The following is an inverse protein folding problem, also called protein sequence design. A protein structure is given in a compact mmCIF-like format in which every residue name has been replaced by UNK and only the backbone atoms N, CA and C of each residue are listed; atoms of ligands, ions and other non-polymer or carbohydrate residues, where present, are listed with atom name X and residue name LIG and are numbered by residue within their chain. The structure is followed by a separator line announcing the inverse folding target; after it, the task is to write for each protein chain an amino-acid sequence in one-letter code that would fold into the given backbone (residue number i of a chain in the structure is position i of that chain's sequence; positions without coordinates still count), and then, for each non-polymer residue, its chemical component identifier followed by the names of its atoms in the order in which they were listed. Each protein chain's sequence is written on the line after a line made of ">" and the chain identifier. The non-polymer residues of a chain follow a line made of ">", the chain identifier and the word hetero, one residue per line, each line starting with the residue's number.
data_IF_495030903698
#
_entry.id   IF_495030903698
#
_cell.length_a   1.000
_cell.length_b   1.000
_cell.length_c   1.000
_cell.angle_alpha   90.00
_cell.angle_beta   90.00
_cell.angle_gamma   90.00
#
_symmetry.space_group_name_H-M   'P 1'
#
loop_
_entity.id
_entity.type
_entity.pdbx_description
1 polymer ?
#
# COMPACT_ATOMS: atom_id res chain seq x y z
N UNK A 1 -18.37 -38.94 -0.55
CA UNK A 1 -18.18 -40.12 -0.26
C UNK A 1 -17.71 -40.19 1.65
N UNK A 2 -19.43 -40.25 2.49
CA UNK A 2 -19.90 -41.56 2.40
C UNK A 2 -19.22 -42.08 3.92
N UNK A 3 -19.14 -42.04 5.05
CA UNK A 3 -19.87 -42.22 5.93
C UNK A 3 -19.66 -42.52 7.41
N UNK A 4 -19.77 -42.97 8.73
CA UNK A 4 -21.30 -42.66 9.25
C UNK A 4 -21.45 -41.74 11.06
N UNK A 5 -22.12 -41.79 11.29
CA UNK A 5 -22.95 -42.24 12.58
C UNK A 5 -22.82 -42.89 12.79
N UNK A 6 -22.46 -43.28 14.79
CA UNK A 6 -22.34 -44.10 15.81
C UNK A 6 -22.69 -43.76 16.98
N UNK A 7 -23.82 -43.91 17.73
CA UNK A 7 -24.02 -43.22 18.95
C UNK A 7 -22.88 -44.14 20.04
N UNK A 8 -23.47 -43.80 21.61
CA UNK A 8 -23.89 -43.15 22.56
C UNK A 8 -23.07 -42.83 23.51
N UNK A 9 -22.62 -41.64 24.30
CA UNK A 9 -22.04 -41.73 25.57
C UNK A 9 -23.12 -41.49 26.26
N UNK A 10 -23.60 -42.32 27.40
CA UNK A 10 -24.28 -42.41 28.78
C UNK A 10 -22.55 -41.78 29.75
N UNK A 11 -23.24 -41.36 30.69
CA UNK A 11 -23.02 -41.76 31.92
C UNK A 11 -21.76 -40.61 32.73
N UNK A 12 -22.40 -39.93 33.58
CA UNK A 12 -21.56 -39.58 34.90
C UNK A 12 -21.36 -38.17 35.50
N UNK A 13 -22.57 -37.87 35.70
CA UNK A 13 -22.18 -36.54 36.73
C UNK A 13 -22.35 -37.44 38.32
N UNK A 14 -21.65 -37.28 38.96
CA UNK A 14 -21.53 -38.02 40.40
C UNK A 14 -21.56 -36.07 41.23
N UNK A 15 -22.69 -36.88 42.45
CA UNK A 15 -21.88 -36.59 43.51
C UNK A 15 -21.92 -35.44 44.10
N UNK A 16 -24.01 -36.09 45.45
CA UNK A 16 -24.36 -34.75 46.09
C UNK A 16 -23.04 -34.55 47.32
N UNK A 17 -23.22 -33.87 47.74
CA UNK A 17 -24.60 -33.40 48.92
C UNK A 17 -24.92 -32.32 49.37
N UNK A 18 -26.45 -31.95 49.15
CA UNK A 18 -26.65 -30.99 50.44
C UNK A 18 -26.70 -30.84 52.07
N UNK A 19 -26.00 -30.54 52.35
CA UNK A 19 -26.08 -30.57 53.96
C UNK A 19 -26.85 -29.63 54.34
N UNK A 20 -28.43 -30.10 55.23
CA UNK A 20 -29.05 -29.22 55.81
C UNK A 20 -28.14 -29.29 57.42
N UNK A 21 -28.10 -27.66 57.85
CA UNK A 21 -27.89 -27.15 58.99
C UNK A 21 -28.21 -26.25 59.47
N UNK A 22 -28.92 -27.01 60.74
CA UNK A 22 -30.05 -26.45 61.57
C UNK A 22 -30.28 -24.69 61.77
N UNK A 23 -31.48 -24.26 61.37
CA UNK A 23 -31.67 -22.95 62.24
C UNK A 23 -32.39 -23.14 63.20
N UNK A 24 -31.94 -22.40 64.53
CA UNK A 24 -32.45 -22.74 65.79
C UNK A 24 -34.01 -22.12 65.76
N UNK A 25 -34.57 -23.14 66.27
CA UNK A 25 -36.24 -22.68 67.23
C UNK A 25 -36.07 -21.68 67.81
N UNK A 26 -36.25 -20.44 67.78
CA UNK A 26 -37.54 -19.99 68.69
C UNK A 26 -38.40 -19.00 68.15
N UNK A 27 -39.93 -19.45 69.27
CA UNK A 27 -40.43 -19.26 69.56
C UNK A 27 -42.09 -18.08 68.85
N UNK A 28 -43.01 -18.98 68.40
CA UNK A 28 -44.11 -18.78 68.33
C UNK A 28 -44.32 -17.38 69.43
N UNK A 29 -44.78 -16.45 68.69
CA UNK A 29 -45.97 -15.23 68.85
C UNK A 29 -46.88 -15.06 68.40
N UNK A 30 -48.07 -15.82 68.49
CA UNK A 30 -49.13 -16.27 68.20
C UNK A 30 -49.70 -15.01 67.78
N UNK A 31 -50.55 -14.99 66.56
CA UNK A 31 -51.85 -13.31 66.30
C UNK A 31 -52.22 -13.54 67.30
N UNK A 32 -52.65 -12.18 68.21
CA UNK A 32 -53.75 -11.44 68.59
C UNK A 32 -54.08 -10.83 67.26
N UNK A 33 -55.90 -10.96 67.04
CA UNK A 33 -56.61 -10.33 66.07
C UNK A 33 -56.57 -9.10 66.91
N UNK A 34 -56.34 -7.82 66.82
CA UNK A 34 -56.90 -7.03 67.43
C UNK A 34 -57.98 -6.90 67.06
N UNK A 35 -59.22 -7.33 67.85
CA UNK A 35 -60.74 -6.79 66.94
C UNK A 35 -61.08 -5.37 66.94
N UNK A 36 -61.59 -5.18 65.90
CA UNK A 36 -62.39 -4.27 65.96
C UNK A 36 -63.74 -3.97 66.53
N UNK A 37 -63.38 -2.91 67.78
CA UNK A 37 -64.45 -2.82 68.37
C UNK A 37 -64.38 -1.79 69.60
N UNK A 38 -64.74 -0.49 68.85
CA UNK A 38 -65.11 0.93 69.20
C UNK A 38 -64.55 1.41 70.53
N UNK A 39 -63.50 1.79 70.88
CA UNK A 39 -63.56 3.15 71.80
C UNK A 39 -62.71 3.78 71.48
N UNK A 40 -63.71 5.15 70.41
CA UNK A 40 -62.80 6.32 70.45
C UNK A 40 -63.11 6.80 71.74
N UNK A 41 -62.05 6.39 72.61
CA UNK A 41 -62.34 7.46 73.88
C UNK A 41 -61.19 8.66 72.86
N UNK A 42 -61.50 10.09 72.51
CA UNK A 42 -60.90 10.90 72.13
C UNK A 42 -59.43 11.22 73.13
N UNK A 43 -58.64 10.56 72.75
CA UNK A 43 -57.31 10.98 73.33
C UNK A 43 -56.92 12.38 73.59
N UNK A 44 -57.96 13.19 73.69
CA UNK A 44 -57.82 14.77 74.17
C UNK A 44 -56.73 15.17 74.89
N UNK A 45 -55.40 15.50 74.37
CA UNK A 45 -54.22 16.06 75.37
C UNK A 45 -54.71 17.31 74.49
N UNK A 46 -54.81 18.68 75.04
CA UNK A 46 -55.54 19.82 75.17
C UNK A 46 -56.12 20.17 74.53
N UNK A 47 -57.44 19.49 74.33
CA UNK A 47 -58.45 19.56 73.54
C UNK A 47 -58.90 19.06 71.97
N UNK A 48 -57.15 18.92 71.78
CA UNK A 48 -57.07 18.15 70.08
C UNK A 48 -56.91 16.66 70.23
N UNK A 49 -57.61 16.19 69.14
CA UNK A 49 -57.26 14.42 68.96
C UNK A 49 -55.85 13.79 68.74
N UNK A 50 -55.65 12.53 68.80
CA UNK A 50 -54.85 11.73 68.55
C UNK A 50 -54.09 11.76 66.95
N UNK A 51 -54.82 12.64 65.82
CA UNK A 51 -54.84 12.89 64.41
C UNK A 51 -53.92 13.83 64.77
N UNK A 52 -54.26 14.75 65.43
CA UNK A 52 -53.26 16.55 65.75
C UNK A 52 -51.65 15.76 65.87
N UNK A 53 -51.37 15.23 66.75
CA UNK A 53 -50.33 15.49 67.56
C UNK A 53 -49.28 14.35 66.12
N UNK A 54 -49.73 12.93 65.66
CA UNK A 54 -49.24 12.87 64.49
C UNK A 54 -48.96 13.66 63.60
N UNK A 55 -50.41 14.54 63.19
CA UNK A 55 -49.85 15.48 61.82
C UNK A 55 -48.68 16.51 62.22
N UNK A 56 -48.73 17.11 64.14
CA UNK A 56 -47.22 17.76 64.20
C UNK A 56 -46.37 16.90 64.03
N UNK A 57 -46.39 15.84 64.73
CA UNK A 57 -44.89 14.90 65.00
C UNK A 57 -44.32 14.94 63.80
N UNK A 58 -45.52 14.55 62.38
CA UNK A 58 -44.67 14.35 61.49
C UNK A 58 -44.42 15.55 60.75
N UNK A 59 -45.10 16.56 60.97
CA UNK A 59 -44.51 17.90 60.43
C UNK A 59 -43.39 18.55 60.91
N UNK A 60 -43.28 18.15 62.20
CA UNK A 60 -41.98 18.37 63.18
C UNK A 60 -40.66 18.15 62.19
N UNK A 61 -41.04 16.44 62.29
CA UNK A 61 -39.98 15.26 61.57
C UNK A 61 -39.46 15.87 60.02
N UNK A 62 -40.45 16.32 59.52
CA UNK A 62 -40.25 16.94 57.95
C UNK A 62 -39.57 18.31 58.18
N UNK A 63 -39.91 18.95 59.28
CA UNK A 63 -39.05 20.67 59.27
C UNK A 63 -38.16 20.97 59.36
N UNK A 64 -37.46 18.99 60.58
CA UNK A 64 -36.08 18.88 61.44
C UNK A 64 -35.30 18.39 59.77
N UNK A 65 -35.67 17.42 59.00
CA UNK A 65 -35.43 17.00 58.04
C UNK A 65 -35.04 17.93 57.13
N UNK A 66 -35.70 18.70 56.89
CA UNK A 66 -35.63 20.02 55.61
C UNK A 66 -34.67 20.45 56.13
N UNK A 67 -34.54 21.12 57.11
CA UNK A 67 -34.03 22.34 58.18
C UNK A 67 -32.23 21.82 58.36
N UNK A 68 -32.01 20.21 59.07
CA UNK A 68 -31.08 20.15 59.37
C UNK A 68 -30.18 18.99 58.27
N UNK A 69 -31.02 18.05 57.96
CA UNK A 69 -30.76 17.18 56.78
C UNK A 69 -30.54 17.71 55.49
N UNK A 70 -31.19 19.05 55.14
CA UNK A 70 -30.82 19.96 54.03
C UNK A 70 -31.87 18.51 52.61
N UNK A 71 -31.62 17.66 52.97
CA UNK A 71 -32.68 16.83 51.70
C UNK A 71 -33.21 17.44 50.80
N UNK A 72 -34.21 18.15 50.31
CA UNK A 72 -34.18 18.73 49.26
C UNK A 72 -33.00 19.52 48.23
N UNK A 73 -31.74 19.72 49.16
CA UNK A 73 -30.72 20.47 48.56
C UNK A 73 -30.04 19.18 47.83
N UNK A 74 -29.81 17.96 48.64
CA UNK A 74 -28.72 16.68 48.09
C UNK A 74 -29.54 16.30 46.84
N UNK A 75 -30.96 15.77 47.29
CA UNK A 75 -31.36 15.08 46.26
C UNK A 75 -31.26 16.18 44.82
N UNK A 76 -31.67 17.64 44.79
CA UNK A 76 -31.48 18.45 43.48
C UNK A 76 -29.84 18.46 43.47
N UNK A 77 -28.63 18.28 44.04
CA UNK A 77 -27.42 18.44 43.70
C UNK A 77 -26.85 16.58 43.35
N UNK A 78 -27.37 15.63 43.57
CA UNK A 78 -27.35 15.00 42.85
C UNK A 78 -27.96 14.57 41.20
N UNK A 79 -29.15 14.76 41.63
CA UNK A 79 -29.93 15.14 39.70
C UNK A 79 -29.27 15.92 39.10
N UNK A 80 -28.47 17.13 39.57
CA UNK A 80 -27.67 18.11 38.67
C UNK A 80 -26.63 17.60 38.38
N UNK A 81 -25.64 17.12 39.21
CA UNK A 81 -24.33 16.29 39.10
C UNK A 81 -24.30 15.56 37.78
N UNK A 82 -25.82 14.35 38.17
CA UNK A 82 -26.21 13.45 36.52
C UNK A 82 -26.33 13.75 36.08
N UNK A 83 -27.26 15.15 35.28
CA UNK A 83 -27.24 16.11 34.16
C UNK A 83 -25.96 16.64 33.89
N UNK A 84 -24.58 16.83 34.60
CA UNK A 84 -24.05 17.67 34.07
C UNK A 84 -22.94 16.34 33.63
N UNK A 85 -23.35 15.29 33.78
CA UNK A 85 -22.13 14.03 33.77
C UNK A 85 -22.53 13.90 32.50
N UNK A 86 -24.21 13.69 32.52
CA UNK A 86 -24.75 13.27 30.58
C UNK A 86 -24.50 14.51 29.78
N UNK A 87 -24.39 15.44 30.05
CA UNK A 87 -24.08 16.84 29.14
C UNK A 87 -22.83 16.53 28.60
N UNK A 88 -21.45 16.34 29.71
CA UNK A 88 -20.07 16.32 28.94
C UNK A 88 -20.37 14.74 28.42
N UNK A 89 -20.74 13.61 28.71
CA UNK A 89 -20.90 12.80 27.67
C UNK A 89 -21.41 13.37 26.05
N UNK A 90 -22.14 13.77 26.49
CA UNK A 90 -22.90 14.35 24.73
C UNK A 90 -22.32 15.58 24.08
N UNK A 91 -21.38 15.98 24.49
CA UNK A 91 -20.33 16.83 24.65
C UNK A 91 -19.29 16.31 24.05
N UNK A 92 -18.47 15.41 24.68
CA UNK A 92 -17.31 14.36 23.94
C UNK A 92 -17.75 13.82 22.94
N UNK A 93 -18.70 13.15 22.86
CA UNK A 93 -19.78 12.39 21.62
C UNK A 93 -19.82 13.14 20.65
N UNK A 94 -20.61 14.56 20.69
CA UNK A 94 -20.35 15.34 19.28
C UNK A 94 -18.86 15.63 18.98
N UNK A 95 -18.37 15.65 19.91
CA UNK A 95 -16.24 16.40 19.66
C UNK A 95 -15.84 15.22 18.70
N UNK A 96 -15.54 13.71 19.50
CA UNK A 96 -16.09 12.67 18.28
C UNK A 96 -16.23 12.58 17.49
N UNK A 97 -17.73 12.67 17.35
CA UNK A 97 -18.00 12.66 15.49
C UNK A 97 -17.62 13.64 14.88
N UNK A 98 -17.64 15.06 15.69
CA UNK A 98 -17.04 16.35 14.44
C UNK A 98 -15.88 15.85 14.32
N UNK A 99 -14.80 15.60 15.14
CA UNK A 99 -13.26 14.92 14.79
C UNK A 99 -13.41 13.48 13.47
N UNK A 100 -14.28 12.94 13.35
CA UNK A 100 -14.07 11.75 13.07
C UNK A 100 -15.26 12.22 11.52
N UNK A 101 -16.10 13.18 11.42
CA UNK A 101 -16.40 13.53 10.51
C UNK A 101 -15.42 14.46 9.25
N UNK A 102 -14.53 15.01 10.15
CA UNK A 102 -13.35 15.69 9.99
C UNK A 102 -12.30 14.57 9.40
N UNK A 103 -12.08 13.97 9.79
CA UNK A 103 -11.18 12.77 9.40
C UNK A 103 -11.97 11.72 8.07
N UNK A 104 -12.93 11.81 8.08
CA UNK A 104 -13.15 11.56 7.07
C UNK A 104 -13.19 12.38 5.16
N UNK A 105 -13.67 13.43 5.59
CA UNK A 105 -13.31 14.50 4.62
C UNK A 105 -12.20 14.69 4.71
N UNK A 106 -10.90 14.44 5.19
CA UNK A 106 -9.66 14.19 4.90
C UNK A 106 -8.91 13.04 4.43
N UNK A 107 -9.88 11.74 4.49
CA UNK A 107 -9.33 11.33 4.28
C UNK A 107 -9.77 10.98 2.76
N UNK A 108 -10.86 11.62 2.36
CA UNK A 108 -11.91 11.33 0.89
C UNK A 108 -10.92 12.65 0.13
N UNK A 109 -10.35 13.46 0.86
CA UNK A 109 -9.10 14.75 0.04
C UNK A 109 -7.76 14.03 -0.63
N UNK A 110 -7.61 13.23 0.51
CA UNK A 110 -6.13 12.11 0.11
C UNK A 110 -6.29 11.33 -0.28
N UNK A 111 -7.79 10.72 -0.90
CA UNK A 111 -7.66 9.32 -1.09
C UNK A 111 -7.90 10.04 -3.25
N UNK A 112 -8.60 11.31 -2.74
CA UNK A 112 -8.78 11.82 -4.79
C UNK A 112 -7.42 12.28 -5.09
N UNK A 113 -6.81 12.86 -4.07
CA UNK A 113 -5.37 13.66 -4.54
C UNK A 113 -4.74 12.21 -4.77
N UNK A 114 -4.51 11.37 -4.38
CA UNK A 114 -3.69 10.03 -4.52
C UNK A 114 -3.95 9.61 -5.92
N UNK A 115 -5.17 9.18 -6.35
CA UNK A 115 -5.91 9.17 -7.51
C UNK A 115 -5.31 9.88 -8.29
N UNK A 116 -5.37 11.38 -8.45
CA UNK A 116 -4.82 12.36 -9.55
C UNK A 116 -3.34 12.52 -9.72
N UNK A 117 -2.65 12.40 -8.26
CA UNK A 117 -0.92 11.70 -8.37
C UNK A 117 -0.90 10.54 -9.12
N UNK A 118 -2.05 9.34 -9.11
CA UNK A 118 -1.65 8.23 -9.79
C UNK A 118 -1.65 8.62 -11.15
N UNK A 119 -2.45 8.96 -11.76
CA UNK A 119 -3.04 9.23 -12.71
C UNK A 119 -1.99 10.23 -13.64
N UNK A 120 -1.27 11.31 -12.99
CA UNK A 120 0.05 11.66 -13.56
C UNK A 120 0.99 11.37 -13.95
N UNK A 121 1.24 10.24 -12.49
CA UNK A 121 2.32 9.68 -12.65
C UNK A 121 2.25 8.64 -13.67
N UNK A 122 1.36 7.80 -13.92
CA UNK A 122 1.00 7.15 -15.16
C UNK A 122 1.11 7.44 -16.69
N UNK A 123 0.36 8.98 -16.63
CA UNK A 123 0.18 9.63 -18.12
C UNK A 123 1.86 10.47 -18.25
N UNK A 124 2.21 10.67 -17.52
CA UNK A 124 3.79 11.50 -17.45
C UNK A 124 4.84 10.07 -17.86
N UNK A 125 4.55 8.80 -17.19
CA UNK A 125 5.30 7.37 -17.64
C UNK A 125 4.95 6.86 -19.20
N UNK A 126 3.52 7.51 -19.50
CA UNK A 126 3.58 7.46 -21.12
C UNK A 126 4.29 8.02 -21.84
N UNK A 127 4.14 9.19 -21.30
CA UNK A 127 4.71 10.27 -22.29
C UNK A 127 6.10 9.73 -22.77
N UNK A 128 6.92 9.86 -21.71
CA UNK A 128 8.63 9.85 -21.35
C UNK A 128 8.62 8.70 -21.85
N UNK A 129 7.86 7.37 -21.65
CA UNK A 129 7.78 5.67 -22.79
C UNK A 129 8.04 6.28 -24.36
N UNK A 130 6.77 6.77 -24.76
CA UNK A 130 6.75 7.46 -26.05
C UNK A 130 8.30 7.89 -26.36
N UNK A 131 8.60 8.99 -25.43
CA UNK A 131 9.85 9.79 -26.46
C UNK A 131 10.82 8.73 -25.97
N UNK A 132 11.18 7.93 -25.22
CA UNK A 132 12.44 7.14 -25.30
C UNK A 132 12.34 6.38 -26.38
N UNK A 133 11.38 5.36 -26.83
CA UNK A 133 10.92 4.76 -27.88
C UNK A 133 11.26 5.53 -29.05
N UNK A 134 10.95 6.94 -29.68
CA UNK A 134 11.34 7.34 -30.72
C UNK A 134 12.65 7.84 -30.45
N UNK A 135 13.56 8.32 -29.33
CA UNK A 135 14.71 8.59 -29.42
C UNK A 135 15.46 7.46 -29.63
N UNK A 136 15.15 6.25 -29.11
CA UNK A 136 15.91 4.72 -29.48
C UNK A 136 15.99 4.48 -30.64
N UNK A 137 14.72 4.45 -31.49
CA UNK A 137 14.59 4.22 -33.05
C UNK A 137 15.04 5.44 -33.86
N UNK A 138 15.19 6.29 -33.42
CA UNK A 138 16.32 7.16 -33.96
C UNK A 138 18.41 6.73 -33.87
N UNK A 139 17.93 6.85 -32.66
CA UNK A 139 19.18 6.25 -31.88
C UNK A 139 20.05 4.97 -33.21
N UNK A 140 18.92 3.76 -32.99
CA UNK A 140 19.24 2.43 -33.63
C UNK A 140 19.02 2.80 -35.31
N UNK A 141 18.83 3.65 -36.12
CA UNK A 141 18.42 3.82 -37.06
C UNK A 141 19.60 4.43 -38.03
N UNK A 142 20.36 5.83 -37.15
CA UNK A 142 22.09 6.68 -36.86
C UNK A 142 22.67 5.12 -36.71
N UNK A 143 22.57 4.25 -35.97
CA UNK A 143 24.07 3.19 -35.38
C UNK A 143 23.23 2.15 -37.08
N UNK A 144 22.39 2.14 -37.48
CA UNK A 144 22.91 1.04 -38.69
C UNK A 144 23.04 2.19 -40.00
N UNK A 145 22.61 3.06 -39.97
CA UNK A 145 23.43 3.75 -41.27
C UNK A 145 25.01 3.76 -41.31
N UNK A 146 25.42 4.38 -39.83
CA UNK A 146 27.18 4.20 -39.87
C UNK A 146 27.16 2.83 -40.12
N UNK A 147 26.94 2.13 -39.77
CA UNK A 147 27.52 0.84 -39.75
C UNK A 147 27.74 0.43 -41.16
N UNK A 148 26.26 0.63 -42.23
CA UNK A 148 26.40 0.26 -43.26
C UNK A 148 27.68 0.96 -44.29
N UNK A 149 27.60 2.16 -43.46
CA UNK A 149 28.59 3.07 -44.73
C UNK A 149 29.96 2.53 -44.56
N UNK A 150 30.26 2.57 -43.18
CA UNK A 150 31.51 1.53 -42.59
C UNK A 150 31.35 0.30 -43.43
N UNK A 151 30.67 -0.75 -43.64
CA UNK A 151 30.68 -1.80 -44.62
C UNK A 151 30.95 -1.57 -45.87
N UNK A 152 30.19 -0.78 -46.61
CA UNK A 152 30.52 -0.35 -47.92
C UNK A 152 31.67 0.49 -48.13
N UNK A 153 32.56 1.16 -46.92
CA UNK A 153 33.82 2.11 -47.15
C UNK A 153 34.93 0.97 -47.14
N UNK A 154 34.50 -0.12 -46.72
CA UNK A 154 35.26 -1.47 -46.35
C UNK A 154 35.30 -2.27 -47.56
N UNK A 155 34.22 -2.40 -48.04
CA UNK A 155 33.81 -3.31 -49.57
C UNK A 155 34.76 -2.52 -50.66
N UNK A 156 34.27 -1.65 -50.47
CA UNK A 156 35.14 -0.48 -51.98
C UNK A 156 36.92 -0.37 -51.50
N UNK A 157 37.25 -0.49 -50.23
CA UNK A 157 38.54 -0.24 -50.19
C UNK A 157 38.89 -1.79 -50.57
N UNK A 158 38.94 -3.25 -50.22
CA UNK A 158 38.88 -4.29 -50.49
C UNK A 158 39.13 -4.19 -52.41
N UNK A 159 37.87 -3.74 -52.73
CA UNK A 159 37.88 -4.19 -54.15
C UNK A 159 38.87 -3.08 -55.06
N UNK A 160 39.29 -2.56 -54.40
CA UNK A 160 40.43 -1.48 -55.06
C UNK A 160 41.52 -2.00 -54.83
N UNK A 161 41.96 -2.59 -53.44
CA UNK A 161 43.15 -3.14 -52.75
C UNK A 161 43.18 -4.67 -54.11
N UNK A 162 41.87 -5.75 -54.34
CA UNK A 162 41.59 -6.90 -55.13
C UNK A 162 42.00 -6.47 -56.52
N UNK A 163 41.85 -5.36 -56.98
CA UNK A 163 42.21 -4.66 -58.55
C UNK A 163 43.36 -4.71 -58.52
N UNK A 164 43.92 -3.88 -57.39
CA UNK A 164 45.63 -3.66 -57.78
C UNK A 164 46.02 -4.73 -57.70
N UNK A 165 45.84 -5.67 -56.56
CA UNK A 165 46.66 -7.02 -56.22
C UNK A 165 46.34 -8.15 -57.90
N UNK A 166 44.87 -8.09 -58.58
CA UNK A 166 45.27 -8.83 -60.07
C UNK A 166 45.80 -8.09 -61.04
N UNK A 167 45.77 -6.87 -61.18
CA UNK A 167 46.45 -6.20 -61.84
C UNK A 167 48.40 -6.52 -62.10
N UNK A 168 48.35 -6.52 -60.44
CA UNK A 168 50.14 -7.06 -59.95
C UNK A 168 50.06 -8.33 -60.47
N UNK A 169 49.41 -9.69 -60.53
CA UNK A 169 49.45 -10.69 -60.70
C UNK A 169 49.59 -10.72 -62.36
N UNK A 170 48.42 -10.33 -63.24
CA UNK A 170 48.80 -10.75 -64.24
C UNK A 170 49.68 -9.80 -65.00
N UNK A 171 50.04 -8.68 -64.58
CA UNK A 171 51.55 -8.08 -64.65
C UNK A 171 52.95 -9.20 -64.54
N UNK A 172 52.61 -9.67 -63.84
CA UNK A 172 54.16 -10.85 -63.11
C UNK A 172 53.91 -11.94 -64.03
N UNK A 173 52.39 -12.33 -64.96
CA UNK A 173 52.23 -13.55 -65.60
C UNK A 173 52.65 -13.12 -66.85
N UNK A 174 52.25 -12.30 -66.66
CA UNK A 174 52.78 -11.57 -68.71
C UNK A 174 53.91 -11.57 -69.17
N UNK A 175 54.80 -10.39 -67.90
CA UNK A 175 56.07 -10.35 -68.13
C UNK A 175 56.96 -11.97 -68.01
N UNK A 176 56.46 -12.99 -67.73
CA UNK A 176 57.00 -13.73 -67.12
C UNK A 176 56.70 -14.97 -68.36
N UNK A 177 55.77 -14.58 -69.09
CA UNK A 177 55.43 -15.65 -70.25
C UNK A 177 55.82 -14.75 -71.14
N UNK A 178 56.42 -13.33 -71.58
CA UNK A 178 57.00 -12.63 -72.43
C UNK A 178 58.38 -13.03 -72.17
N UNK A 179 59.17 -12.72 -71.32
CA UNK A 179 60.45 -13.73 -71.06
C UNK A 179 60.77 -15.31 -71.33
N UNK A 180 59.77 -15.88 -71.14
CA UNK A 180 60.16 -17.13 -72.04
C UNK A 180 60.21 -16.97 -73.39
N UNK A 181 58.94 -16.68 -74.16
CA UNK A 181 59.22 -16.10 -75.48
C UNK A 181 60.10 -15.60 -75.87
N UNK A 182 60.61 -14.36 -75.77
CA UNK A 182 62.12 -14.25 -75.52
C UNK A 182 63.09 -15.01 -75.67
N UNK A 183 63.20 -15.61 -74.81
CA UNK A 183 64.54 -16.66 -74.28
C UNK A 183 64.19 -17.99 -75.78
N UNK A 184 62.93 -17.76 -76.09
CA UNK A 184 63.02 -19.25 -77.29
C UNK A 184 62.70 -18.72 -78.67
N UNK A 185 62.92 -17.35 -78.78
CA UNK A 185 63.16 -16.61 -79.75
C UNK A 185 64.61 -16.27 -79.87
N UNK A 186 65.03 -15.92 -79.03
CA UNK A 186 66.75 -15.16 -78.85
C UNK A 186 67.54 -16.28 -80.03
N UNK A 187 67.63 -15.93 -81.13
CA UNK A 187 69.19 -16.35 -81.80
C UNK A 187 70.32 -15.18 -81.72
N UNK A 188 71.12 -16.07 -82.16
CA UNK A 188 72.53 -14.71 -82.68
C UNK A 188 72.33 -13.62 -83.00
N UNK A 189 71.90 -13.50 -84.18
CA UNK A 189 70.98 -12.47 -85.48
C UNK A 189 70.04 -11.30 -84.52
N UNK A 190 69.53 -11.86 -83.48
CA UNK A 190 68.75 -11.17 -82.63
C UNK A 190 69.16 -10.23 -81.36
N UNK A 191 70.29 -11.31 -80.88
CA UNK A 191 71.23 -10.67 -79.86
C UNK A 191 72.14 -9.36 -80.23
N UNK A 192 72.82 -9.87 -81.62
CA UNK A 192 73.66 -8.69 -82.52
C UNK A 192 72.62 -7.63 -82.81
N UNK A 193 71.75 -7.35 -83.40
CA UNK A 193 71.12 -6.25 -82.97
C UNK A 193 70.44 -5.49 -82.05
N UNK A 194 70.38 -6.17 -81.13
CA UNK A 194 70.18 -5.75 -80.02
C UNK A 194 71.17 -4.74 -79.14
N UNK A 195 72.44 -5.67 -79.43
CA UNK A 195 73.21 -4.55 -79.20
C UNK A 195 73.80 -3.48 -79.64
N UNK A 196 73.53 -3.43 -80.97
CA UNK A 196 73.91 -2.48 -82.17
C UNK A 196 73.03 -1.14 -81.70
N UNK A 197 71.63 -1.54 -81.48
CA UNK A 197 70.54 -1.01 -81.26
C UNK A 197 71.00 -0.05 -79.71
N UNK A 198 71.54 -0.38 -78.69
CA UNK A 198 71.92 -0.57 -77.70
C UNK A 198 73.04 0.54 -77.51
N UNK A 199 73.89 -0.05 -78.36
CA UNK A 199 75.02 1.39 -78.75
C UNK A 199 74.39 2.45 -79.35
N UNK A 200 73.88 2.01 -80.27
CA UNK A 200 73.30 3.72 -80.87
C UNK A 200 72.12 4.40 -79.92
N UNK A 201 71.76 3.92 -78.96
CA UNK A 201 70.90 3.96 -78.12
C UNK A 201 71.16 5.20 -76.95
N UNK A 202 73.09 4.56 -76.15
CA UNK A 202 74.12 4.96 -75.73
C UNK A 202 73.99 6.56 -76.32
N UNK A 203 74.61 6.40 -77.96
CA UNK A 203 75.38 7.47 -78.70
C UNK A 203 74.38 8.51 -78.74
N UNK A 204 72.85 8.39 -78.97
CA UNK A 204 72.10 9.56 -78.90
C UNK A 204 71.47 10.33 -77.39
N UNK A 205 71.89 9.45 -76.40
CA UNK A 205 71.59 10.54 -75.37
C UNK A 205 73.09 11.01 -75.05
N UNK A 206 74.18 10.96 -75.51
CA UNK A 206 75.49 11.72 -75.00
C UNK A 206 75.55 12.34 -76.08
N UNK A 207 74.87 12.55 -77.20
CA UNK A 207 75.27 13.92 -78.07
C UNK A 207 73.60 14.71 -77.85
#
# INVERSE_FOLDING_TARGET
>A
MAEPLGAPLTETAAGAPAAATDLPSAELHAGTTAEGGAHHEEALLLGQGAEFYVYVSMAIFFALAIILGKLPQRIAAALDERIAGVKRQLDEAKAIRAEAEALLADAGKRRDAATQDAEAIVARARSEAAELVAASEKAASLTIERRTAAAEAKIAAAERAAEAELRADVARRVTAAAATLIAARADKTLQAKLTDDAIAGLDRRLH
#
